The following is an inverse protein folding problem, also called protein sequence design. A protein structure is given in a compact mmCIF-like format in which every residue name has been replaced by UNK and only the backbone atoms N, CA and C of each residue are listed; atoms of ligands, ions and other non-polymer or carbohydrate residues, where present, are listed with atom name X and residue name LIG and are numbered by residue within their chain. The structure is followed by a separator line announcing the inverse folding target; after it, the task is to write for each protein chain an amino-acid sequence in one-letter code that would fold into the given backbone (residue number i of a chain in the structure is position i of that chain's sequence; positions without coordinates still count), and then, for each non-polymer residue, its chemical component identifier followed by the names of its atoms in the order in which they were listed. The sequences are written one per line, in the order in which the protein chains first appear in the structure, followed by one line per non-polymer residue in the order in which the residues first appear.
data_IF_529103198256
#
_entry.id   IF_529103198256
#
_cell.length_a   1.000
_cell.length_b   1.000
_cell.length_c   1.000
_cell.angle_alpha   90.00
_cell.angle_beta   90.00
_cell.angle_gamma   90.00
#
_symmetry.space_group_name_H-M   'P 1'
#
loop_
_entity.id
_entity.type
_entity.pdbx_description
1 polymer ?
#
# COMPACT_ATOMS: atom_id res chain seq x y z
N UNK A 1 -20.16 29.32 -69.43
CA UNK A 1 -18.90 29.79 -68.98
C UNK A 1 -19.16 29.39 -67.30
N UNK A 2 -18.93 28.59 -66.57
CA UNK A 2 -18.71 28.08 -65.25
C UNK A 2 -18.22 28.74 -64.30
N UNK A 3 -18.91 28.88 -63.30
CA UNK A 3 -18.08 28.41 -62.25
C UNK A 3 -19.28 28.01 -60.62
N UNK A 4 -19.24 27.17 -60.32
CA UNK A 4 -19.84 26.24 -58.88
C UNK A 4 -18.68 27.01 -57.68
N UNK A 5 -19.63 28.10 -56.78
CA UNK A 5 -18.39 27.54 -55.38
C UNK A 5 -19.92 27.35 -54.38
N UNK A 6 -19.61 25.93 -54.36
CA UNK A 6 -20.04 25.49 -52.71
C UNK A 6 -19.10 25.43 -51.72
N UNK A 7 -19.92 26.54 -50.71
CA UNK A 7 -19.06 26.60 -49.35
C UNK A 7 -19.94 25.89 -48.09
N UNK A 8 -18.60 24.82 -48.01
CA UNK A 8 -18.18 23.96 -47.03
C UNK A 8 -18.37 24.74 -45.60
N UNK A 9 -18.71 25.05 -44.69
CA UNK A 9 -18.77 25.34 -43.76
C UNK A 9 -18.50 23.82 -42.43
N UNK A 10 -17.44 24.30 -42.65
CA UNK A 10 -16.45 22.41 -41.63
C UNK A 10 -17.28 22.63 -40.21
N UNK A 11 -18.45 21.71 -39.60
CA UNK A 11 -18.09 22.03 -38.07
C UNK A 11 -17.13 21.13 -37.35
N UNK A 12 -16.08 21.91 -36.80
CA UNK A 12 -15.03 21.53 -36.37
C UNK A 12 -15.64 20.90 -34.50
N UNK A 13 -16.24 20.02 -34.26
CA UNK A 13 -16.17 18.94 -32.67
C UNK A 13 -14.79 19.22 -32.21
N UNK A 14 -14.00 19.57 -31.82
CA UNK A 14 -13.15 19.23 -30.50
C UNK A 14 -13.45 19.22 -29.11
N UNK A 15 -14.29 18.08 -28.71
CA UNK A 15 -13.98 18.15 -26.85
C UNK A 15 -12.62 17.51 -26.48
N UNK A 16 -12.19 18.57 -25.81
CA UNK A 16 -10.56 17.86 -25.89
C UNK A 16 -11.39 17.64 -23.96
N UNK A 17 -11.57 15.89 -24.00
CA UNK A 17 -10.78 15.40 -22.60
C UNK A 17 -9.94 15.24 -22.48
N UNK A 18 -9.51 16.10 -21.26
CA UNK A 18 -8.25 15.97 -20.43
C UNK A 18 -8.26 14.79 -20.15
N UNK A 19 -7.51 13.51 -20.83
CA UNK A 19 -6.91 12.61 -20.07
C UNK A 19 -5.40 12.87 -19.36
N UNK A 20 -5.96 13.20 -18.35
CA UNK A 20 -4.09 12.83 -17.85
C UNK A 20 -4.14 11.71 -17.47
N UNK A 21 -3.21 11.09 -17.99
CA UNK A 21 -2.63 9.53 -17.86
C UNK A 21 -1.23 9.89 -17.28
N UNK A 22 -1.51 9.80 -16.01
CA UNK A 22 -0.36 9.69 -15.48
C UNK A 22 0.76 8.18 -15.89
N UNK A 23 1.35 8.55 -16.47
CA UNK A 23 2.32 6.98 -17.06
C UNK A 23 2.97 7.36 -15.95
N UNK A 24 3.40 6.58 -14.75
CA UNK A 24 3.92 5.71 -14.01
C UNK A 24 3.23 4.81 -13.82
N UNK A 25 3.94 3.33 -14.46
CA UNK A 25 3.24 1.92 -14.21
C UNK A 25 2.88 1.58 -13.25
N UNK A 26 1.98 0.91 -12.72
CA UNK A 26 1.10 0.07 -11.33
C UNK A 26 2.65 -0.20 -10.57
N UNK A 27 3.11 0.39 -9.07
CA UNK A 27 4.13 0.05 -8.51
C UNK A 27 3.71 -1.74 -8.24
N UNK A 28 4.71 -2.10 -8.68
CA UNK A 28 4.46 -3.80 -7.61
C UNK A 28 5.48 -3.96 -6.59
N UNK A 29 4.74 -3.59 -5.31
CA UNK A 29 5.41 -3.80 -3.99
C UNK A 29 5.94 -5.23 -4.05
N UNK A 30 5.83 -6.38 -4.74
CA UNK A 30 6.11 -7.40 -4.43
C UNK A 30 7.29 -7.63 -4.33
N UNK A 31 8.60 -6.53 -5.44
CA UNK A 31 9.69 -6.49 -5.81
C UNK A 31 10.43 -5.91 -4.50
N UNK A 32 10.24 -4.98 -3.83
CA UNK A 32 10.97 -4.71 -2.82
C UNK A 32 10.54 -4.18 -1.46
N UNK A 33 9.01 -4.23 -1.03
CA UNK A 33 8.54 -4.16 0.37
C UNK A 33 8.62 -5.32 0.95
N UNK A 34 8.67 -4.98 2.48
CA UNK A 34 9.02 -6.15 3.22
C UNK A 34 7.92 -5.71 4.53
N UNK A 35 7.32 -6.72 5.32
CA UNK A 35 7.33 -6.43 6.77
C UNK A 35 8.36 -6.21 8.11
N UNK A 36 8.75 -5.04 8.40
CA UNK A 36 9.82 -5.32 9.18
C UNK A 36 9.10 -4.64 10.78
N UNK A 37 9.85 -5.05 11.77
CA UNK A 37 8.88 -4.82 12.95
C UNK A 37 9.96 -5.82 13.96
N UNK A 38 9.97 -5.33 15.49
CA UNK A 38 10.57 -5.78 16.54
C UNK A 38 10.66 -7.94 16.29
N UNK A 39 9.83 -8.75 15.71
CA UNK A 39 9.99 -9.76 15.68
C UNK A 39 11.23 -10.15 14.31
N UNK A 40 11.63 -9.32 13.71
CA UNK A 40 12.91 -9.57 12.79
C UNK A 40 13.96 -8.24 13.45
N UNK A 41 13.92 -8.03 14.46
CA UNK A 41 15.24 -7.48 14.50
C UNK A 41 15.08 -5.76 13.76
N UNK A 42 14.06 -5.21 12.92
CA UNK A 42 13.92 -4.76 11.55
C UNK A 42 14.90 -4.78 10.88
N UNK A 43 14.96 -5.84 10.44
CA UNK A 43 15.67 -6.65 9.20
C UNK A 43 14.90 -6.87 8.19
N UNK A 44 15.30 -6.36 6.50
CA UNK A 44 14.31 -7.12 5.88
C UNK A 44 14.71 -8.58 5.27
N UNK A 45 13.88 -8.91 6.04
CA UNK A 45 13.98 -10.48 6.03
C UNK A 45 13.36 -11.10 4.83
N UNK A 46 13.92 -12.32 4.17
CA UNK A 46 12.76 -12.67 2.90
C UNK A 46 11.76 -13.00 3.02
N UNK A 47 11.84 -13.97 4.50
CA UNK A 47 10.32 -14.44 4.73
C UNK A 47 9.55 -13.79 4.71
N UNK A 48 9.22 -12.35 5.22
CA UNK A 48 8.87 -11.55 5.46
C UNK A 48 8.29 -10.79 4.63
N UNK A 49 8.99 -11.00 3.19
CA UNK A 49 8.52 -10.15 2.10
C UNK A 49 6.92 -10.34 1.95
N UNK A 50 6.26 -9.00 1.29
CA UNK A 50 4.95 -8.75 0.84
C UNK A 50 5.02 -9.63 -0.47
N UNK A 51 3.82 -10.44 -0.45
CA UNK A 51 3.31 -11.32 -1.78
C UNK A 51 2.00 -10.88 -2.68
N UNK A 52 2.14 -10.35 -3.66
CA UNK A 52 0.78 -9.74 -4.87
C UNK A 52 -0.18 -10.88 -4.43
N UNK A 53 -1.38 -10.85 -4.07
CA UNK A 53 -2.67 -11.68 -3.84
C UNK A 53 -3.38 -10.73 -4.70
N UNK A 54 -3.56 -9.87 -5.21
CA UNK A 54 -4.58 -9.26 -5.89
C UNK A 54 -4.30 -8.12 -6.51
N UNK A 55 -4.88 -7.37 -7.65
CA UNK A 55 -4.55 -5.94 -8.02
C UNK A 55 -4.22 -4.82 -6.98
N UNK A 56 -3.62 -4.48 -6.54
CA UNK A 56 -3.04 -3.41 -6.02
C UNK A 56 -3.21 -4.28 -4.17
N UNK A 57 -3.41 -5.39 -4.02
CA UNK A 57 -3.24 -6.39 -2.81
C UNK A 57 -2.30 -7.18 -2.67
N UNK A 58 -1.41 -6.88 -1.74
CA UNK A 58 -0.45 -7.39 -1.03
C UNK A 58 -0.22 -7.91 0.44
N UNK A 59 0.57 -9.50 0.41
CA UNK A 59 0.33 -10.13 1.88
C UNK A 59 1.53 -10.60 2.46
N UNK A 60 2.08 -10.80 3.68
CA UNK A 60 2.98 -11.64 4.49
C UNK A 60 2.46 -12.22 5.40
N UNK A 61 3.11 -13.22 6.13
CA UNK A 61 2.50 -14.22 7.12
C UNK A 61 3.47 -14.21 8.39
N UNK A 62 3.27 -13.24 9.98
CA UNK A 62 4.06 -13.73 10.71
C UNK A 62 3.53 -14.18 11.94
N UNK A 63 4.16 -15.28 12.21
CA UNK A 63 4.21 -16.45 13.98
C UNK A 63 4.73 -14.99 15.07
N UNK A 64 3.29 -14.29 16.14
CA UNK A 64 3.79 -13.83 17.10
C UNK A 64 2.82 -14.59 18.12
N UNK A 65 3.61 -14.13 19.45
CA UNK A 65 3.33 -14.58 20.87
C UNK A 65 2.45 -13.55 21.47
N UNK A 66 1.26 -13.83 21.74
CA UNK A 66 0.17 -13.12 22.86
C UNK A 66 0.97 -12.97 24.17
N UNK A 67 2.00 -12.40 24.39
CA UNK A 67 2.96 -11.96 25.77
C UNK A 67 2.09 -10.51 26.07
N UNK A 68 0.86 -10.09 25.96
CA UNK A 68 0.34 -9.34 26.45
C UNK A 68 1.14 -7.13 26.20
N UNK A 69 2.49 -7.82 25.32
CA UNK A 69 2.99 -6.12 24.32
C UNK A 69 2.78 -6.55 22.85
N UNK A 70 2.75 -4.90 22.87
CA UNK A 70 2.50 -4.96 21.29
C UNK A 70 3.51 -4.91 20.44
N UNK A 71 3.59 -5.37 19.49
CA UNK A 71 4.63 -5.65 18.51
C UNK A 71 4.46 -4.25 17.51
N UNK A 72 6.14 -3.48 17.61
CA UNK A 72 6.13 -2.27 16.77
C UNK A 72 6.72 -2.75 15.27
N UNK A 73 5.79 -2.06 14.22
CA UNK A 73 6.16 -2.83 12.83
C UNK A 73 5.95 -1.45 11.65
N UNK A 74 6.55 -1.89 10.34
CA UNK A 74 6.46 -0.85 9.44
C UNK A 74 6.90 -1.90 8.02
N UNK A 75 5.30 -1.38 6.74
CA UNK A 75 6.31 -1.87 5.79
C UNK A 75 7.45 -1.18 4.94
N UNK A 76 8.22 -1.51 4.78
CA UNK A 76 9.84 -1.11 4.43
C UNK A 76 10.28 -1.76 3.38
N UNK A 77 10.67 -0.82 2.21
CA UNK A 77 11.89 -1.15 1.71
C UNK A 77 13.39 -1.67 2.79
N UNK A 78 14.36 -2.60 2.02
CA UNK A 78 15.18 -2.90 2.64
C UNK A 78 16.18 -0.99 2.86
N UNK A 79 15.93 -0.30 2.27
CA UNK A 79 16.56 1.10 2.42
C UNK A 79 16.33 2.50 3.17
N UNK A 80 14.80 1.48 3.55
CA UNK A 80 13.95 2.47 4.30
C UNK A 80 13.80 3.89 3.41
N UNK A 81 13.60 3.61 2.11
CA UNK A 81 13.33 4.52 1.44
C UNK A 81 11.98 5.53 0.90
N UNK A 82 11.81 6.37 1.25
CA UNK A 82 10.81 7.17 1.10
C UNK A 82 10.23 6.86 -0.30
N UNK A 83 8.43 6.77 0.02
CA UNK A 83 7.96 6.22 -0.87
C UNK A 83 7.71 4.85 -0.70
N UNK A 84 8.68 4.18 0.27
CA UNK A 84 8.21 2.54 0.46
C UNK A 84 8.61 2.39 1.85
N UNK A 85 8.66 3.46 3.08
CA UNK A 85 8.64 3.43 4.66
C UNK A 85 7.40 3.71 4.84
N UNK A 86 6.14 2.58 4.75
CA UNK A 86 5.09 3.12 5.26
C UNK A 86 4.86 2.49 6.43
N UNK A 87 4.38 3.49 7.46
CA UNK A 87 3.97 3.73 8.63
C UNK A 87 2.57 4.66 9.17
N UNK A 88 1.95 4.29 10.11
CA UNK A 88 0.66 5.43 10.34
C UNK A 88 0.54 6.56 9.95
N UNK A 89 -0.37 7.19 9.70
CA UNK A 89 -0.67 8.38 8.86
C UNK A 89 -1.00 9.04 9.97
N UNK A 90 -1.86 8.79 10.53
CA UNK A 90 -2.02 9.83 11.90
C UNK A 90 -2.18 8.91 13.36
N UNK A 91 -2.33 9.15 14.40
CA UNK A 91 -2.11 8.74 16.06
C UNK A 91 -3.34 8.21 15.40
N UNK A 92 -4.51 8.44 15.22
CA UNK A 92 -5.35 6.99 15.09
C UNK A 92 -5.39 5.90 14.18
N UNK A 93 -4.52 6.06 13.75
CA UNK A 93 -4.27 4.93 12.67
C UNK A 93 -2.72 4.12 13.49
N UNK A 94 -2.33 4.43 14.71
CA UNK A 94 -0.94 3.53 15.26
C UNK A 94 -1.15 2.37 15.46
N UNK A 95 -2.06 2.23 16.76
CA UNK A 95 -3.15 0.91 16.89
C UNK A 95 -3.64 -0.06 16.03
N UNK A 96 -3.45 -1.23 15.53
CA UNK A 96 -4.06 -1.92 14.12
C UNK A 96 -4.77 -2.81 15.50
N UNK A 97 -5.78 -2.89 15.01
CA UNK A 97 -6.95 -4.13 15.38
C UNK A 97 -7.40 -5.12 14.24
N UNK A 98 -7.34 -6.31 14.66
CA UNK A 98 -7.67 -7.27 13.70
C UNK A 98 -8.84 -6.98 13.00
N UNK A 99 -9.21 -7.29 11.90
CA UNK A 99 -10.22 -7.34 10.29
C UNK A 99 -10.69 -5.73 10.67
N UNK A 100 -9.68 -4.26 11.28
CA UNK A 100 -9.84 -3.46 10.90
C UNK A 100 -8.68 -2.56 10.15
N UNK A 101 -9.15 -2.03 8.64
CA UNK A 101 -8.03 -1.28 8.14
C UNK A 101 -7.83 0.09 9.03
N UNK A 102 -6.29 0.93 8.18
CA UNK A 102 -5.76 1.47 9.21
C UNK A 102 -5.26 2.46 7.66
N UNK A 103 -4.65 3.85 7.81
CA UNK A 103 -4.21 4.46 7.21
C UNK A 103 -2.63 4.64 7.32
N UNK A 104 -2.10 4.41 6.08
CA UNK A 104 -0.39 4.81 6.09
C UNK A 104 0.25 5.94 5.01
N UNK A 105 1.16 6.18 5.67
CA UNK A 105 1.93 7.34 5.28
C UNK A 105 3.61 6.15 4.70
N UNK A 106 3.88 6.16 3.10
CA UNK A 106 5.11 5.87 2.65
C UNK A 106 5.92 6.61 2.80
N UNK A 107 6.36 7.59 3.52
CA UNK A 107 7.28 8.82 3.79
C UNK A 107 7.10 8.32 5.33
N UNK A 108 6.56 7.93 5.73
CA UNK A 108 6.68 7.48 7.69
C UNK A 108 8.68 7.27 8.17
N UNK A 109 9.06 8.00 8.80
CA UNK A 109 10.34 8.38 9.29
C UNK A 109 10.17 7.34 10.75
N UNK A 110 9.68 7.50 11.89
CA UNK A 110 9.21 7.14 12.70
C UNK A 110 8.22 6.54 13.44
N UNK A 111 7.25 6.56 12.54
CA UNK A 111 5.32 6.56 12.68
C UNK A 111 5.27 4.94 12.70
N UNK A 112 5.53 4.20 13.62
CA UNK A 112 5.09 2.59 13.78
C UNK A 112 4.27 2.31 14.21
N UNK A 113 3.20 1.02 13.46
CA UNK A 113 2.27 1.04 13.52
C UNK A 113 2.59 -0.07 15.02
N UNK A 114 1.25 -0.07 15.79
CA UNK A 114 1.76 -1.59 16.94
C UNK A 114 0.10 -2.07 16.74
N UNK A 115 1.19 -3.83 17.22
CA UNK A 115 -0.28 -4.63 16.88
C UNK A 115 -0.06 -5.28 18.12
N UNK A 116 -0.89 -5.20 19.42
CA UNK A 116 -1.19 -6.92 19.99
C UNK A 116 -1.83 -8.21 20.20
N UNK A 117 -1.10 -9.29 19.49
CA UNK A 117 -1.75 -10.39 19.14
C UNK A 117 -2.52 -10.74 20.18
N UNK A 118 -3.75 -10.85 19.86
CA UNK A 118 -5.15 -11.38 21.14
C UNK A 118 -4.79 -12.52 21.62
N UNK A 119 -4.34 -13.20 20.76
CA UNK A 119 -3.49 -14.99 21.05
C UNK A 119 -2.09 -15.31 20.04
N UNK A 120 -1.19 -16.44 20.42
CA UNK A 120 -0.23 -16.89 19.85
C UNK A 120 -0.83 -17.43 18.68
N UNK A 121 -0.37 -17.12 17.63
CA UNK A 121 -0.65 -17.61 16.39
C UNK A 121 0.39 -17.00 15.14
N UNK A 122 -0.12 -17.23 13.54
CA UNK A 122 0.32 -16.24 12.41
C UNK A 122 -0.88 -15.95 12.37
N UNK A 123 -0.72 -14.42 11.36
CA UNK A 123 -1.18 -13.71 11.28
C UNK A 123 -0.73 -12.71 9.79
N UNK A 124 -2.07 -12.88 9.19
CA UNK A 124 -1.65 -11.88 7.47
C UNK A 124 -1.59 -10.68 7.62
N UNK A 125 -0.50 -9.85 7.12
CA UNK A 125 0.00 -8.49 7.36
C UNK A 125 -0.77 -8.33 6.19
N UNK A 126 -1.64 -7.30 5.44
CA UNK A 126 -2.58 -7.15 4.15
C UNK A 126 -1.61 -5.37 4.00
N UNK A 127 -1.28 -5.18 2.62
CA UNK A 127 -0.98 -3.96 2.59
C UNK A 127 -1.72 -3.60 1.18
N UNK A 128 -3.02 -2.56 1.12
CA UNK A 128 -3.72 -2.20 0.38
C UNK A 128 -3.29 -0.94 -0.12
N UNK A 129 -3.05 -1.03 -1.72
CA UNK A 129 -3.30 0.46 -2.47
C UNK A 129 -4.03 0.38 -3.67
N UNK A 130 -4.96 -0.17 -2.85
CA UNK A 130 -6.33 0.23 -3.74
C UNK A 130 -7.22 1.34 -4.25
N UNK A 131 -6.69 2.04 -2.94
CA UNK A 131 -7.52 3.04 -2.67
C UNK A 131 -6.61 4.26 -2.85
N UNK A 132 -7.79 5.27 -2.65
CA UNK A 132 -6.65 6.49 -2.74
C UNK A 132 -5.48 6.92 -1.82
N UNK A 133 -5.62 6.77 -0.49
CA UNK A 133 -4.67 6.49 0.22
C UNK A 133 -4.75 4.96 0.14
N UNK A 134 -3.11 4.35 0.54
CA UNK A 134 -2.97 3.40 0.59
C UNK A 134 -3.27 2.90 2.45
N UNK A 135 -3.55 1.62 2.81
CA UNK A 135 -4.23 1.49 3.93
C UNK A 135 -3.69 -0.42 4.28
N UNK A 136 -3.13 -0.47 5.77
CA UNK A 136 -3.13 -1.71 6.17
C UNK A 136 -3.94 -2.51 6.83
N UNK A 137 -4.14 -3.73 7.08
CA UNK A 137 -4.83 -4.53 7.38
C UNK A 137 -4.24 -6.01 8.11
N UNK A 138 -4.69 -6.41 9.32
CA UNK A 138 -4.04 -7.17 10.05
C UNK A 138 -5.71 -8.52 10.04
N UNK A 139 -5.33 -9.79 10.06
CA UNK A 139 -6.07 -10.93 10.14
C UNK A 139 -5.42 -12.06 11.29
N UNK A 140 -5.86 -12.79 11.36
CA UNK A 140 -5.50 -14.34 11.60
C UNK A 140 -5.31 -14.94 10.00
N UNK A 141 -3.97 -15.77 10.21
CA UNK A 141 -3.72 -16.90 9.22
C UNK A 141 -4.54 -17.82 9.32
N UNK A 142 -5.14 -18.21 7.97
CA UNK A 142 -6.11 -19.49 7.77
C UNK A 142 -5.17 -20.51 6.97
#
# INVERSE_FOLDING_TARGET
MNRKLTTLALASVMAITAGCATTGGERDYSKSLYLRGQFAWWDALPEYKVKKVDNGLYRTEVELKADGQPYEFKFGDANWTSGTNCGYLSEEDKDVQLNKPVKTNCSAVFENFRFTPPETGTYGFYFDVRGETPEIYIDEAN
#
